data_IF_470080094017
#
_entry.id   IF_470080094017
#
_cell.length_a   1.000
_cell.length_b   1.000
_cell.length_c   1.000
_cell.angle_alpha   90.00
_cell.angle_beta   90.00
_cell.angle_gamma   90.00
#
_symmetry.space_group_name_H-M   'P 1'
#
loop_
_entity.id
_entity.type
_entity.pdbx_description
1 polymer ?
#
# COMPACT_ATOMS: atom_id res chain seq x y z
N UNK A 1 17.63 9.78 -11.97
CA UNK A 1 18.06 8.04 -12.05
C UNK A 1 16.66 7.63 -11.42
N UNK A 2 16.55 6.37 -12.21
CA UNK A 2 15.02 5.76 -11.57
C UNK A 2 15.86 4.26 -10.94
N UNK A 3 15.78 4.40 -9.35
CA UNK A 3 16.27 3.64 -8.94
C UNK A 3 15.29 2.10 -9.01
N UNK A 4 15.86 1.04 -10.06
CA UNK A 4 14.95 -0.40 -10.20
C UNK A 4 14.53 -0.73 -8.95
N UNK A 5 13.26 -1.45 -9.22
CA UNK A 5 12.95 -3.00 -8.65
C UNK A 5 13.16 -3.81 -8.45
N UNK A 6 14.07 -4.41 -8.53
CA UNK A 6 13.96 -5.79 -9.02
C UNK A 6 12.93 -7.00 -8.43
N UNK A 7 12.16 -7.59 -9.62
CA UNK A 7 11.41 -8.58 -9.23
C UNK A 7 11.74 -10.06 -8.59
N UNK A 8 11.14 -10.50 -7.53
CA UNK A 8 11.58 -11.77 -6.94
C UNK A 8 12.01 -12.93 -7.58
N UNK A 9 12.99 -13.45 -7.90
CA UNK A 9 13.17 -14.86 -8.11
C UNK A 9 12.45 -16.19 -8.62
N UNK A 10 11.43 -15.89 -9.39
CA UNK A 10 10.65 -17.32 -9.48
C UNK A 10 11.29 -18.73 -9.55
N UNK A 11 10.79 -19.78 -8.45
CA UNK A 11 11.59 -20.81 -9.03
C UNK A 11 11.58 -21.38 -10.73
N UNK A 12 12.22 -21.39 -11.21
CA UNK A 12 12.59 -22.29 -12.57
C UNK A 12 12.05 -23.37 -12.33
N UNK A 13 11.19 -24.60 -12.44
CA UNK A 13 11.19 -25.44 -13.20
C UNK A 13 12.14 -25.97 -13.93
N UNK A 14 12.93 -26.61 -13.35
CA UNK A 14 14.28 -27.47 -14.28
C UNK A 14 13.79 -28.57 -14.99
N UNK A 15 13.96 -28.07 -16.49
CA UNK A 15 13.73 -29.02 -17.28
C UNK A 15 14.66 -30.10 -17.80
N UNK A 16 14.68 -31.47 -17.10
CA UNK A 16 16.06 -32.19 -17.78
C UNK A 16 16.04 -31.90 -19.26
N UNK A 17 16.67 -31.28 -19.67
CA UNK A 17 17.17 -31.80 -21.40
C UNK A 17 18.37 -30.29 -21.47
N UNK A 18 19.67 -30.46 -21.80
CA UNK A 18 20.45 -29.75 -22.25
C UNK A 18 22.13 -30.31 -21.82
N UNK A 19 22.35 -31.41 -22.56
CA UNK A 19 23.73 -31.57 -22.64
C UNK A 19 24.62 -30.84 -23.69
N UNK A 20 25.92 -30.59 -22.94
CA UNK A 20 26.80 -30.08 -24.17
C UNK A 20 26.98 -28.23 -24.10
N UNK A 21 27.55 -27.69 -22.88
CA UNK A 21 28.34 -26.24 -23.47
C UNK A 21 29.34 -26.17 -22.88
N UNK A 22 30.39 -25.18 -23.72
CA UNK A 22 31.38 -24.96 -24.04
C UNK A 22 31.98 -24.53 -23.13
N UNK A 23 33.52 -24.93 -22.54
CA UNK A 23 33.74 -23.83 -21.10
C UNK A 23 33.46 -22.31 -21.71
N UNK A 24 33.97 -21.44 -22.80
CA UNK A 24 32.92 -20.06 -23.15
C UNK A 24 31.89 -19.97 -22.93
N UNK A 25 30.99 -20.93 -22.47
CA UNK A 25 29.52 -20.50 -22.14
C UNK A 25 29.35 -20.91 -20.26
N UNK A 26 30.02 -21.32 -19.70
CA UNK A 26 30.41 -21.11 -18.29
C UNK A 26 30.85 -20.17 -18.20
N UNK A 27 31.58 -19.41 -18.93
CA UNK A 27 32.65 -18.41 -18.29
C UNK A 27 31.47 -16.63 -18.52
N UNK A 28 30.67 -16.74 -19.54
CA UNK A 28 29.63 -15.62 -19.08
C UNK A 28 28.48 -16.06 -18.41
N UNK A 29 27.91 -17.63 -18.09
CA UNK A 29 26.91 -17.37 -17.10
C UNK A 29 27.51 -17.32 -15.98
N UNK A 30 28.68 -17.48 -15.24
CA UNK A 30 29.37 -16.98 -14.30
C UNK A 30 29.63 -15.23 -14.12
N UNK A 31 29.79 -14.13 -14.99
CA UNK A 31 29.23 -13.02 -15.41
C UNK A 31 27.72 -12.77 -15.05
N UNK A 32 27.29 -13.24 -15.11
CA UNK A 32 25.56 -13.26 -15.68
C UNK A 32 25.18 -13.53 -13.79
N UNK A 33 25.79 -14.04 -13.53
CA UNK A 33 25.32 -14.83 -12.18
C UNK A 33 25.95 -14.32 -10.75
N UNK A 34 26.22 -12.93 -10.95
CA UNK A 34 26.42 -12.01 -10.08
C UNK A 34 25.50 -11.67 -9.19
N UNK A 35 24.72 -12.70 -8.18
CA UNK A 35 23.99 -12.09 -7.19
C UNK A 35 24.01 -10.49 -6.79
N UNK A 36 22.09 -10.06 -8.20
CA UNK A 36 22.61 -8.61 -7.64
C UNK A 36 22.26 -8.63 -5.92
N UNK A 37 23.02 -7.76 -5.37
CA UNK A 37 22.88 -7.15 -4.10
C UNK A 37 22.23 -6.75 -3.99
N UNK A 38 20.64 -6.44 -4.04
CA UNK A 38 19.43 -5.69 -3.71
C UNK A 38 19.61 -5.52 -2.59
N UNK A 39 20.12 -3.83 -2.46
CA UNK A 39 20.28 -3.37 -1.07
C UNK A 39 18.77 -2.71 -0.77
N UNK A 40 18.45 -3.33 0.58
CA UNK A 40 17.03 -2.47 1.16
C UNK A 40 16.90 -1.86 0.84
N UNK A 41 16.36 -0.95 0.76
CA UNK A 41 15.60 0.86 0.24
C UNK A 41 14.49 1.05 1.30
N UNK A 42 14.62 2.19 2.29
CA UNK A 42 14.05 2.55 3.04
C UNK A 42 13.28 3.16 2.57
N UNK A 43 11.28 3.58 2.32
CA UNK A 43 10.94 4.74 1.67
C UNK A 43 9.91 5.42 2.47
N UNK A 44 9.91 6.98 1.95
CA UNK A 44 8.56 7.39 3.03
C UNK A 44 8.02 7.53 2.04
N UNK A 45 6.40 7.31 2.46
CA UNK A 45 5.08 7.60 2.19
C UNK A 45 4.85 8.68 2.44
N UNK A 46 4.42 10.43 2.10
CA UNK A 46 3.17 11.26 3.24
C UNK A 46 2.40 11.17 2.23
N UNK A 47 1.31 11.59 3.12
CA UNK A 47 -0.03 12.16 2.04
C UNK A 47 -0.91 13.61 2.96
N UNK A 48 -1.85 13.38 2.49
CA UNK A 48 -2.69 15.17 3.14
C UNK A 48 -4.03 15.22 2.30
N UNK A 49 -5.10 15.38 3.13
CA UNK A 49 -6.04 16.30 2.13
C UNK A 49 -7.38 16.35 3.21
N UNK A 50 -8.15 16.29 2.79
CA UNK A 50 -9.45 16.89 3.39
C UNK A 50 -10.98 15.27 3.45
N UNK A 51 -11.20 15.02 4.61
CA UNK A 51 -12.89 13.98 4.76
C UNK A 51 -13.59 15.37 4.37
N UNK A 52 -14.93 15.12 3.98
CA UNK A 52 -15.86 15.66 4.52
C UNK A 52 -16.17 15.65 5.68
N UNK A 53 -16.31 16.56 6.76
CA UNK A 53 -16.63 16.90 7.97
C UNK A 53 -17.84 16.26 8.78
N UNK A 54 -17.92 15.41 9.32
CA UNK A 54 -19.24 14.96 10.03
C UNK A 54 -19.72 15.91 10.41
N UNK A 55 -21.46 15.95 10.56
CA UNK A 55 -22.23 16.94 11.06
C UNK A 55 -22.26 16.88 12.39
N UNK A 56 -22.63 17.72 13.22
CA UNK A 56 -22.52 18.54 14.51
C UNK A 56 -23.55 17.30 15.31
N UNK A 57 -24.48 16.80 14.77
CA UNK A 57 -25.28 15.88 15.67
C UNK A 57 -25.10 14.38 15.28
N UNK A 58 -24.02 14.08 14.33
CA UNK A 58 -22.92 13.07 14.32
C UNK A 58 -21.77 12.86 15.22
N UNK A 59 -21.34 14.43 15.49
CA UNK A 59 -19.92 14.13 16.70
C UNK A 59 -20.43 14.06 17.29
N UNK A 60 -21.51 14.88 18.19
CA UNK A 60 -22.53 14.76 18.79
C UNK A 60 -22.58 13.26 19.90
N UNK A 61 -23.05 12.23 18.90
CA UNK A 61 -23.33 10.93 19.04
C UNK A 61 -21.87 10.54 19.46
N UNK A 62 -21.25 10.70 18.86
CA UNK A 62 -19.46 9.90 19.10
C UNK A 62 -19.64 9.79 20.84
N UNK A 63 -18.54 9.03 20.95
CA UNK A 63 -18.18 8.27 22.10
C UNK A 63 -16.90 8.94 22.72
N UNK A 64 -16.67 9.70 24.29
CA UNK A 64 -15.49 10.46 24.43
C UNK A 64 -14.01 9.74 24.61
N UNK A 65 -14.05 8.82 24.43
CA UNK A 65 -12.74 8.46 24.53
C UNK A 65 -12.37 7.73 23.24
N UNK A 66 -12.86 8.27 22.11
CA UNK A 66 -12.29 8.42 20.73
C UNK A 66 -10.60 8.69 20.92
N UNK A 67 -9.52 8.44 19.89
CA UNK A 67 -8.15 9.03 19.96
C UNK A 67 -8.46 10.50 19.41
N UNK A 68 -9.25 10.99 18.88
CA UNK A 68 -9.31 12.30 17.95
C UNK A 68 -10.22 13.21 19.02
N UNK A 69 -10.17 14.55 18.77
CA UNK A 69 -11.21 15.55 19.29
C UNK A 69 -11.91 15.35 18.38
N UNK A 70 -13.75 15.90 19.03
CA UNK A 70 -14.78 15.89 17.61
C UNK A 70 -14.25 17.77 17.62
N UNK A 71 -13.54 18.44 17.66
CA UNK A 71 -13.05 19.61 16.28
C UNK A 71 -11.78 19.09 16.27
N UNK A 72 -10.92 18.13 16.13
CA UNK A 72 -9.90 17.65 14.95
C UNK A 72 -10.57 16.65 14.00
N UNK A 73 -11.71 16.39 14.21
CA UNK A 73 -12.69 15.38 12.79
C UNK A 73 -13.58 16.64 12.25
N UNK A 74 -13.84 17.71 13.32
CA UNK A 74 -14.63 18.74 12.56
C UNK A 74 -14.06 19.51 11.43
N UNK A 75 -12.61 19.45 11.66
CA UNK A 75 -11.70 20.49 10.64
C UNK A 75 -11.79 19.41 9.53
N UNK A 76 -12.00 18.12 9.60
CA UNK A 76 -11.67 17.42 8.25
C UNK A 76 -10.20 17.31 7.61
N UNK A 77 -9.88 18.15 8.67
CA UNK A 77 -8.05 18.10 7.96
C UNK A 77 -7.01 16.65 8.46
N UNK A 78 -6.52 16.13 7.73
CA UNK A 78 -5.71 15.23 7.83
C UNK A 78 -4.45 15.19 7.20
N UNK A 79 -3.00 14.43 7.84
CA UNK A 79 -1.94 14.07 6.94
C UNK A 79 -1.55 12.53 7.46
N UNK A 80 -0.62 12.36 6.89
CA UNK A 80 0.08 10.47 7.09
C UNK A 80 1.30 10.71 6.70
N UNK A 81 2.28 9.94 7.26
CA UNK A 81 3.84 9.49 6.95
C UNK A 81 4.17 8.09 7.20
N UNK A 82 4.50 7.86 6.54
CA UNK A 82 4.64 6.32 6.27
C UNK A 82 6.32 5.80 5.46
N UNK A 83 6.69 4.93 6.30
CA UNK A 83 7.92 4.46 6.44
C UNK A 83 7.51 2.58 5.88
N UNK A 84 8.64 2.46 4.45
CA UNK A 84 8.25 1.29 4.28
C UNK A 84 9.68 0.65 4.00
N UNK A 85 9.95 -0.83 4.04
CA UNK A 85 11.27 -1.58 3.33
C UNK A 85 10.73 -2.33 2.29
N UNK A 86 11.32 -1.89 1.37
CA UNK A 86 10.47 -2.75 0.24
C UNK A 86 11.62 -3.80 -0.42
N UNK A 87 12.77 -4.31 0.83
CA UNK A 87 13.05 -5.78 0.81
C UNK A 87 12.15 -7.00 1.12
N UNK A 88 10.88 -6.72 2.34
CA UNK A 88 10.28 -7.51 2.41
C UNK A 88 9.92 -9.11 2.00
N UNK A 89 9.87 -10.09 2.02
CA UNK A 89 9.65 -10.84 1.01
C UNK A 89 7.96 -10.87 0.79
N UNK A 90 7.49 -10.62 -0.16
CA UNK A 90 6.12 -11.27 -0.40
C UNK A 90 5.23 -12.26 0.18
N UNK A 91 4.85 -13.02 0.82
CA UNK A 91 4.20 -13.92 1.98
C UNK A 91 2.73 -14.67 1.25
N UNK A 92 2.66 -13.88 0.72
CA UNK A 92 1.25 -14.85 -0.21
C UNK A 92 1.76 -15.74 -1.24
N UNK A 93 1.21 -16.80 -1.62
CA UNK A 93 1.30 -17.55 -2.32
C UNK A 93 0.44 -17.25 -4.06
N UNK A 94 -0.30 -16.33 -3.99
CA UNK A 94 -1.37 -16.17 -5.19
C UNK A 94 -0.40 -15.54 -6.14
N UNK A 95 -0.21 -15.58 -7.26
CA UNK A 95 0.69 -15.19 -8.15
C UNK A 95 0.16 -13.75 -8.79
N UNK A 96 -0.95 -13.17 -8.56
CA UNK A 96 -1.37 -12.01 -8.80
C UNK A 96 -1.74 -10.95 -7.33
N UNK A 97 -1.56 -11.46 -6.38
CA UNK A 97 -1.53 -10.38 -4.82
C UNK A 97 -0.05 -10.83 -4.40
N UNK A 98 0.57 -9.77 -4.12
CA UNK A 98 1.37 -9.44 -3.26
C UNK A 98 0.98 -8.81 -1.65
N UNK A 99 1.58 -10.02 -0.97
CA UNK A 99 1.20 -9.41 0.33
C UNK A 99 2.53 -9.49 1.53
N UNK A 100 2.70 -7.92 1.59
CA UNK A 100 4.12 -7.56 2.26
C UNK A 100 4.15 -7.28 3.94
N UNK A 101 3.24 -8.09 4.70
CA UNK A 101 3.43 -7.90 5.91
C UNK A 101 4.63 -7.52 6.46
N UNK A 102 4.86 -6.74 7.28
CA UNK A 102 5.71 -6.18 8.43
C UNK A 102 6.88 -5.09 7.31
N UNK A 103 6.46 -4.57 6.12
CA UNK A 103 6.90 -3.90 5.27
C UNK A 103 7.20 -2.29 6.07
N UNK A 104 5.64 -1.91 6.60
CA UNK A 104 5.42 -0.71 7.25
C UNK A 104 6.34 -0.74 8.47
N UNK A 105 7.36 0.28 8.55
CA UNK A 105 8.73 0.27 9.57
C UNK A 105 8.33 1.40 10.54
N UNK A 106 7.03 2.51 10.44
CA UNK A 106 6.47 3.51 11.08
C UNK A 106 5.15 4.08 10.10
N UNK A 107 4.29 4.08 10.61
CA UNK A 107 3.21 5.34 10.62
C UNK A 107 2.92 6.20 11.42
N UNK A 108 2.63 7.58 11.05
CA UNK A 108 1.95 8.94 11.68
C UNK A 108 0.72 9.42 10.87
N UNK A 109 -0.41 9.19 11.77
CA UNK A 109 -1.49 10.07 11.30
C UNK A 109 -2.03 11.31 11.69
N UNK A 110 -2.12 12.21 11.30
CA UNK A 110 -2.46 13.48 11.99
C UNK A 110 -3.99 14.12 11.36
N UNK A 111 -4.68 14.12 12.18
CA UNK A 111 -6.55 14.48 11.86
C UNK A 111 -6.64 15.81 12.80
N UNK A 112 -6.99 16.71 12.25
CA UNK A 112 -6.53 18.22 13.00
C UNK A 112 -5.25 18.72 13.16
N UNK A 113 -5.53 18.85 14.66
CA UNK A 113 -4.09 19.30 15.56
C UNK A 113 -3.62 17.76 16.05
N UNK A 114 -4.53 16.97 16.26
CA UNK A 114 -4.05 15.41 17.52
C UNK A 114 -2.85 14.40 16.32
N UNK A 115 -1.95 13.99 16.54
CA UNK A 115 -1.12 13.23 16.03
C UNK A 115 -1.14 12.27 16.96
N UNK A 116 -0.88 10.90 15.73
CA UNK A 116 -0.70 9.63 16.47
C UNK A 116 0.27 8.59 15.91
N UNK A 117 1.13 8.05 16.24
CA UNK A 117 2.18 6.99 16.09
C UNK A 117 1.77 5.62 16.26
N UNK A 118 0.85 5.27 14.89
CA UNK A 118 0.35 3.94 15.34
C UNK A 118 1.25 3.21 15.29
N UNK A 119 0.94 1.49 15.84
CA UNK A 119 1.43 0.41 16.23
C UNK A 119 1.80 -0.11 14.60
N UNK A 120 2.91 -0.32 13.86
CA UNK A 120 3.07 -1.08 12.76
C UNK A 120 2.68 -2.80 12.89
N UNK A 121 3.00 -3.25 13.96
CA UNK A 121 2.73 -4.53 14.21
C UNK A 121 1.37 -5.23 13.94
N UNK A 122 0.28 -4.64 13.38
CA UNK A 122 -0.63 -4.83 12.31
C UNK A 122 -0.65 -3.96 11.15
N UNK A 123 0.30 -3.64 10.69
CA UNK A 123 0.17 -3.12 8.94
C UNK A 123 0.60 -4.23 7.71
N UNK A 124 -0.14 -4.10 6.98
CA UNK A 124 0.14 -4.66 5.74
C UNK A 124 0.48 -4.26 4.35
N UNK A 125 1.19 -4.58 3.40
CA UNK A 125 0.78 -3.64 2.22
C UNK A 125 0.43 -4.88 1.12
N UNK A 126 -0.41 -4.38 0.46
CA UNK A 126 -1.07 -5.24 -0.60
C UNK A 126 -0.67 -4.66 -1.75
N UNK A 127 -0.40 -5.59 -2.71
CA UNK A 127 -0.09 -5.01 -3.88
C UNK A 127 -1.09 -5.92 -5.02
N UNK A 128 -1.74 -5.83 -5.75
CA UNK A 128 -2.25 -6.45 -6.73
C UNK A 128 -2.40 -6.33 -8.18
N UNK A 129 -2.11 -7.00 -9.22
CA UNK A 129 -1.30 -7.04 -10.69
C UNK A 129 -2.72 -6.73 -11.41
N UNK A 130 -4.17 -7.29 -10.52
CA UNK A 130 -5.36 -7.65 -11.41
C UNK A 130 -5.51 -9.03 -11.90
N UNK A 131 -4.25 -9.74 -12.04
CA UNK A 131 -4.65 -11.66 -12.54
C UNK A 131 -4.81 -11.11 -13.75
N UNK A 132 -4.96 -12.28 -14.11
CA UNK A 132 -5.05 -13.01 -15.54
C UNK A 132 -6.69 -12.17 -16.06
N UNK A 133 -7.11 -11.43 -16.96
CA UNK A 133 -7.92 -10.95 -17.66
C UNK A 133 -8.39 -9.87 -16.77
N UNK A 134 -7.66 -9.08 -16.07
CA UNK A 134 -8.10 -7.87 -15.39
C UNK A 134 -7.00 -7.16 -14.58
N UNK A 135 -5.82 -7.16 -15.53
CA UNK A 135 -4.31 -5.79 -15.74
C UNK A 135 -4.91 -4.89 -15.42
N UNK A 136 -6.31 -3.86 -15.53
CA UNK A 136 -6.81 -3.33 -15.74
C UNK A 136 -7.72 -2.88 -14.17
N UNK A 137 -7.49 -3.78 -13.10
CA UNK A 137 -7.81 -3.62 -11.60
C UNK A 137 -7.05 -3.95 -11.20
N UNK A 138 -5.86 -3.00 -11.05
CA UNK A 138 -4.92 -3.11 -10.45
C UNK A 138 -4.78 -2.47 -8.83
N UNK A 139 -3.95 -2.90 -8.19
CA UNK A 139 -4.37 -1.86 -6.63
C UNK A 139 -3.02 -2.18 -6.23
N UNK A 140 -3.01 -0.80 -5.26
CA UNK A 140 -2.08 -0.67 -3.66
C UNK A 140 -3.00 0.08 -2.85
N UNK A 141 -2.40 -1.14 -1.58
CA UNK A 141 -2.93 -0.73 -0.56
C UNK A 141 -2.23 -0.59 0.61
N UNK A 142 -1.95 0.29 1.67
CA UNK A 142 -1.00 0.60 2.74
C UNK A 142 -2.52 0.31 3.70
N UNK A 143 -2.47 -0.56 4.63
CA UNK A 143 -3.23 -0.65 6.03
C UNK A 143 -2.80 -0.79 6.98
N UNK A 144 -2.72 0.05 8.21
CA UNK A 144 -2.37 0.09 9.53
C UNK A 144 -3.38 0.04 10.61
N UNK A 145 -4.03 -1.09 11.69
CA UNK A 145 -4.27 -1.27 12.45
C UNK A 145 -3.96 -0.81 13.99
N UNK A 146 -4.49 -0.25 14.78
CA UNK A 146 -4.12 0.11 16.00
C UNK A 146 -5.46 -0.08 17.22
N UNK A 147 -4.88 -0.97 18.26
CA UNK A 147 -6.55 -0.70 19.15
C UNK A 147 -6.18 0.29 19.80
N UNK A 148 -7.59 1.22 19.98
CA UNK A 148 -7.65 2.31 20.82
C UNK A 148 -8.30 2.08 21.89
N UNK A 149 -8.70 2.93 23.01
CA UNK A 149 -9.86 3.17 23.55
C UNK A 149 -11.19 2.90 23.42
N UNK A 150 -11.41 3.51 22.10
CA UNK A 150 -12.59 3.35 21.48
C UNK A 150 -13.13 1.78 20.91
N UNK A 151 -11.84 1.03 20.97
CA UNK A 151 -12.25 -0.08 20.09
C UNK A 151 -11.26 -0.28 19.11
N UNK A 152 -11.05 -0.55 17.45
CA UNK A 152 -9.62 -0.36 16.44
C UNK A 152 -9.65 0.52 15.89
N UNK A 153 -8.75 1.47 15.64
CA UNK A 153 -8.49 2.54 14.57
C UNK A 153 -8.08 1.45 13.26
N UNK A 154 -8.18 1.79 12.16
CA UNK A 154 -7.96 1.24 10.98
C UNK A 154 -7.80 2.32 10.19
N UNK A 155 -6.75 2.58 9.09
CA UNK A 155 -6.08 3.59 8.81
C UNK A 155 -5.60 2.85 7.24
N UNK A 156 -6.13 2.97 6.28
CA UNK A 156 -6.08 2.92 5.17
C UNK A 156 -5.65 3.95 3.94
N UNK A 157 -4.69 4.05 2.65
CA UNK A 157 -4.49 4.34 1.99
C UNK A 157 -4.85 3.45 0.88
N UNK A 158 -5.34 3.73 -0.31
CA UNK A 158 -5.39 3.04 -1.30
C UNK A 158 -5.27 3.49 -2.87
N UNK A 159 -5.30 3.12 -3.83
CA UNK A 159 -4.95 3.76 -5.19
C UNK A 159 -5.03 2.30 -6.08
N UNK A 160 -6.43 2.63 -6.97
CA UNK A 160 -6.82 1.55 -7.62
C UNK A 160 -6.69 2.19 -9.33
N UNK A 161 -5.66 1.21 -10.14
CA UNK A 161 -6.11 1.09 -11.76
C UNK A 161 -6.98 0.56 -12.16
N UNK A 162 -8.18 1.07 -12.18
CA UNK A 162 -9.55 0.44 -12.84
C UNK A 162 -10.38 1.43 -13.84
N UNK A 163 -10.57 0.41 -14.35
CA UNK A 163 -11.46 1.02 -15.83
C UNK A 163 -13.04 0.76 -16.00
N UNK A 164 -13.58 2.11 -16.10
CA UNK A 164 -15.34 2.47 -15.81
C UNK A 164 -15.87 1.04 -16.08
N UNK A 165 -17.18 0.90 -16.08
CA UNK A 165 -17.75 -0.56 -16.56
C UNK A 165 -18.13 -0.20 -17.80
N UNK A 166 -17.80 -1.49 -18.47
CA UNK A 166 -18.21 -1.88 -20.15
C UNK A 166 -17.22 -1.08 -20.86
N UNK A 167 -15.76 -1.29 -20.23
CA UNK A 167 -14.69 -0.86 -21.39
C UNK A 167 -14.08 -2.42 -21.94
N UNK A 168 -14.29 -2.22 -22.71
CA UNK A 168 -12.69 -3.25 -23.56
C UNK A 168 -12.07 -3.54 -22.88
N UNK A 169 -12.08 -4.43 -21.89
CA UNK A 169 -10.97 -5.16 -21.62
C UNK A 169 -9.78 -5.67 -22.09
N UNK A 170 -9.19 -6.17 -23.80
CA UNK A 170 -8.53 -6.43 -24.30
C UNK A 170 -6.97 -5.57 -24.65
N UNK A 171 -7.20 -3.98 -24.03
CA UNK A 171 -6.01 -3.19 -23.90
C UNK A 171 -4.87 -4.06 -23.52
N UNK A 172 -3.92 -2.73 -23.64
CA UNK A 172 -2.26 -2.70 -22.83
C UNK A 172 -2.86 -3.57 -21.55
N UNK A 173 -1.33 -4.00 -21.37
CA UNK A 173 -0.71 -4.79 -20.25
C UNK A 173 -1.00 -3.68 -19.05
N UNK A 174 -1.46 -4.34 -17.55
CA UNK A 174 -1.39 -3.32 -16.24
C UNK A 174 0.03 -2.67 -16.05
N UNK A 175 0.02 -2.10 -15.47
CA UNK A 175 1.03 -1.14 -15.01
C UNK A 175 2.25 -1.72 -14.26
N UNK A 176 1.08 -2.20 -13.01
CA UNK A 176 2.36 -3.24 -11.73
C UNK A 176 2.77 -4.50 -12.65
N UNK A 177 3.97 -4.97 -12.52
CA UNK A 177 4.77 -6.15 -12.99
C UNK A 177 4.76 -6.94 -11.80
N UNK A 178 3.68 -7.86 -12.13
CA UNK A 178 3.36 -8.75 -11.71
C UNK A 178 3.79 -8.98 -10.01
N UNK A 179 2.81 -8.24 -9.36
CA UNK A 179 1.95 -7.91 -7.81
C UNK A 179 3.51 -7.96 -6.68
N UNK A 180 4.82 -7.78 -7.53
CA UNK A 180 5.95 -7.03 -6.60
C UNK A 180 5.72 -5.61 -6.35
N UNK A 181 6.10 -5.65 -5.33
CA UNK A 181 7.01 -3.78 -4.52
C UNK A 181 6.86 -3.58 -5.76
N UNK A 182 6.27 -2.46 -5.96
CA UNK A 182 6.40 -1.69 -7.27
C UNK A 182 7.30 -0.60 -6.98
N UNK A 183 8.21 0.35 -7.70
CA UNK A 183 9.23 1.45 -7.67
C UNK A 183 8.04 2.12 -6.88
N UNK A 184 9.06 3.31 -6.25
CA UNK A 184 8.08 4.39 -4.93
C UNK A 184 7.32 5.27 -5.64
N UNK A 185 7.63 5.67 -6.89
CA UNK A 185 7.06 6.75 -7.17
C UNK A 185 5.71 5.98 -7.90
N UNK A 186 5.55 4.96 -8.35
CA UNK A 186 4.14 4.28 -8.70
C UNK A 186 3.93 3.53 -6.92
N UNK A 187 4.38 3.65 -6.28
CA UNK A 187 4.18 3.71 -4.75
C UNK A 187 2.92 4.62 -4.69
N UNK A 188 3.53 5.94 -4.88
CA UNK A 188 2.60 7.26 -4.57
C UNK A 188 1.71 7.60 -5.40
N UNK A 189 1.96 6.95 -6.85
CA UNK A 189 1.10 7.80 -8.08
C UNK A 189 0.94 6.41 -8.79
N UNK A 190 0.43 5.50 -8.11
CA UNK A 190 -0.34 4.64 -9.66
C UNK A 190 -1.12 5.27 -10.62
N UNK A 191 -1.00 5.11 -12.20
CA UNK A 191 -1.64 5.39 -13.02
C UNK A 191 -2.97 5.10 -12.59
N UNK A 192 -4.30 6.29 -12.63
CA UNK A 192 -5.81 5.91 -12.50
C UNK A 192 -6.29 6.50 -13.48
N UNK A 193 -7.24 6.00 -14.00
CA UNK A 193 -8.78 6.28 -14.96
C UNK A 193 -9.02 7.30 -14.51
N UNK A 194 -9.76 7.56 -13.04
CA UNK A 194 -10.28 8.66 -11.85
C UNK A 194 -9.68 8.55 -10.87
N UNK A 195 -9.50 10.14 -10.73
CA UNK A 195 -8.68 10.74 -9.47
C UNK A 195 -9.26 10.05 -7.85
N UNK A 196 -10.85 9.52 -8.04
CA UNK A 196 -11.39 9.04 -7.05
C UNK A 196 -10.79 7.58 -6.84
N UNK A 197 -10.55 7.22 -7.35
CA UNK A 197 -9.67 5.54 -7.21
C UNK A 197 -8.51 5.41 -6.74
N UNK A 198 -7.86 7.08 -6.23
CA UNK A 198 -6.77 7.32 -4.82
C UNK A 198 -7.85 7.66 -3.85
N UNK A 199 -7.58 7.39 -2.75
CA UNK A 199 -8.85 6.98 -1.54
C UNK A 199 -7.91 7.05 -0.27
N UNK A 200 -8.24 7.64 0.57
CA UNK A 200 -7.83 7.41 2.53
C UNK A 200 -8.90 7.12 3.37
N UNK A 201 -8.85 6.18 3.87
CA UNK A 201 -10.08 5.57 4.95
C UNK A 201 -9.61 5.91 6.10
N UNK A 202 -10.49 6.30 7.23
CA UNK A 202 -10.14 6.08 8.45
C UNK A 202 -11.56 5.68 9.15
N UNK A 203 -11.40 4.36 10.06
CA UNK A 203 -12.29 3.80 10.42
C UNK A 203 -11.89 3.77 11.65
N UNK A 204 -13.01 3.71 13.09
CA UNK A 204 -12.58 3.13 14.66
C UNK A 204 -13.94 1.96 14.72
N UNK A 205 -13.82 0.38 14.50
CA UNK A 205 -14.66 -0.51 14.84
C UNK A 205 -14.31 -0.34 16.07
N UNK A 206 -16.35 -0.55 16.97
CA UNK A 206 -16.45 -1.30 18.17
C UNK A 206 -15.90 -2.05 18.51
N UNK A 207 -15.35 -2.54 19.56
CA UNK A 207 -14.50 -3.45 20.36
C UNK A 207 -15.71 -4.73 20.29
N UNK A 208 -15.86 -6.02 20.10
CA UNK A 208 -16.68 -6.69 20.55
C UNK A 208 -17.34 -6.85 19.80
N UNK A 209 -18.06 -5.77 18.70
CA UNK A 209 -19.02 -5.74 18.04
C UNK A 209 -19.24 -6.23 16.83
N UNK A 210 -19.44 -7.93 16.31
CA UNK A 210 -19.57 -8.21 14.96
C UNK A 210 -20.56 -7.95 14.33
N UNK A 211 -20.12 -7.32 12.99
CA UNK A 211 -21.24 -6.91 12.36
C UNK A 211 -22.22 -5.50 12.72
N UNK A 212 -21.03 -4.41 13.63
CA UNK A 212 -21.75 -3.31 13.80
C UNK A 212 -21.58 -2.36 12.98
N UNK A 213 -21.79 -1.21 13.02
CA UNK A 213 -21.57 0.16 11.98
C UNK A 213 -20.24 0.35 12.96
N UNK A 214 -19.48 0.89 12.02
CA UNK A 214 -18.29 1.19 12.65
C UNK A 214 -18.56 2.81 13.49
N UNK A 215 -17.89 2.99 14.54
CA UNK A 215 -18.06 4.25 15.44
C UNK A 215 -18.18 5.50 14.30
N UNK A 216 -16.78 5.64 13.81
CA UNK A 216 -15.95 6.49 12.89
C UNK A 216 -16.04 6.13 11.28
N UNK A 217 -16.52 6.71 10.38
CA UNK A 217 -16.06 5.89 9.04
C UNK A 217 -15.98 7.34 7.80
N UNK A 218 -14.60 7.88 7.89
CA UNK A 218 -14.66 9.14 7.55
C UNK A 218 -13.39 8.52 5.66
N UNK A 219 -13.96 8.95 4.94
CA UNK A 219 -13.44 8.20 3.58
C UNK A 219 -12.80 9.66 2.74
N UNK A 220 -11.67 10.24 1.75
CA UNK A 220 -11.73 11.21 1.09
C UNK A 220 -11.30 10.31 -0.23
N UNK A 221 -11.28 10.79 -1.51
CA UNK A 221 -10.79 10.77 -2.54
C UNK A 221 -9.83 11.72 -3.05
N UNK A 222 -8.97 11.63 -3.95
CA UNK A 222 -7.54 12.43 -4.34
C UNK A 222 -6.73 12.92 -2.85
N UNK A 223 -6.11 12.37 -2.63
CA UNK A 223 -5.11 12.65 -1.69
C UNK A 223 -4.17 13.02 -2.49
N UNK A 224 -3.41 14.26 -1.67
CA UNK A 224 -1.96 14.24 -2.65
C UNK A 224 -1.23 13.79 -1.66
N UNK A 225 -0.26 12.70 -2.70
CA UNK A 225 0.55 11.57 -2.28
C UNK A 225 2.07 12.20 -2.64
N UNK A 226 3.00 11.38 -2.06
CA UNK A 226 4.39 12.00 -2.40
C UNK A 226 5.21 10.86 -1.29
N UNK A 227 6.32 10.42 -2.76
CA UNK A 227 7.51 9.00 -2.22
C UNK A 227 8.81 9.94 -2.08
N UNK A 228 9.52 9.39 -1.18
CA UNK A 228 10.52 9.88 -1.29
C UNK A 228 11.75 9.07 -0.74
N UNK A 229 13.20 8.42 -1.26
CA UNK A 229 13.57 7.59 -1.03
C UNK A 229 14.57 7.97 0.68
N UNK A 230 14.27 7.37 1.46
CA UNK A 230 15.20 7.48 2.59
C UNK A 230 16.54 6.96 2.87
N UNK A 231 17.46 8.41 2.35
CA UNK A 231 19.08 8.07 3.01
C UNK A 231 19.39 7.42 3.81
N UNK A 232 20.19 6.62 4.44
CA UNK A 232 20.85 6.42 5.98
C UNK A 232 21.31 7.50 5.93
N UNK A 233 21.34 8.22 7.78
CA UNK A 233 21.90 9.52 8.45
C UNK A 233 23.72 9.45 8.07
#
# INVERSE_FOLDING_TARGET
MPLHSCPPPRPVRRSLLAAMLSPAALALASLLSQPLVCNAAQFALSGSGHFKPPTAEQLAALPANLPFTRADLASGTWSFQARYDDSVPDSDPDAYVGRYTGAVQAFRLVVGSTAIDLPVSQSETVISDGGQGFTQRESIRLEVKAPVAAGMLRVAWMQLNQQPAGTDLRGTAGVLRSDAMPAAAAMAQLPVANAADRFLELRIDQLGANNAAPLVYLSTSQPTVTSSPITAP
#
